data_IF_796059558795
#
_entry.id   IF_796059558795
#
_cell.length_a   1.000
_cell.length_b   1.000
_cell.length_c   1.000
_cell.angle_alpha   90.00
_cell.angle_beta   90.00
_cell.angle_gamma   90.00
#
_symmetry.space_group_name_H-M   'P 1'
#
loop_
_entity.id
_entity.type
_entity.pdbx_description
1 polymer ?
#
# COMPACT_ATOMS: atom_id res chain seq x y z
N UNK A 1 5.18 13.91 7.14
CA UNK A 1 5.88 13.03 8.66
C UNK A 1 5.37 14.19 9.79
N UNK A 2 5.52 15.45 9.65
CA UNK A 2 4.97 16.43 10.56
C UNK A 2 3.23 16.56 10.62
N UNK A 3 2.44 16.37 9.62
CA UNK A 3 0.83 15.95 9.88
C UNK A 3 0.51 15.05 10.48
N UNK A 4 0.69 14.12 10.50
CA UNK A 4 0.53 13.35 10.91
C UNK A 4 0.79 13.39 12.24
N UNK A 5 1.78 13.01 13.00
CA UNK A 5 1.84 13.62 14.28
C UNK A 5 0.82 14.68 14.90
N UNK A 6 1.01 15.66 14.58
CA UNK A 6 0.26 16.31 15.25
C UNK A 6 -1.34 15.73 15.57
N UNK A 7 -1.89 15.04 14.33
CA UNK A 7 -3.11 14.33 14.31
C UNK A 7 -2.99 13.24 16.12
N UNK A 8 -2.28 12.46 15.78
CA UNK A 8 -1.91 11.77 16.81
C UNK A 8 -2.02 12.65 18.02
N UNK A 9 -1.04 13.09 18.41
CA UNK A 9 -0.83 14.09 18.92
C UNK A 9 -2.25 14.44 20.19
N UNK A 10 -2.96 15.10 18.97
CA UNK A 10 -4.32 15.55 19.38
C UNK A 10 -5.67 14.62 19.71
N UNK A 11 -5.49 13.48 18.96
CA UNK A 11 -6.19 12.03 19.60
C UNK A 11 -5.64 11.76 21.07
N UNK A 12 -4.66 11.81 21.69
CA UNK A 12 -4.09 11.46 22.75
C UNK A 12 -4.33 12.42 23.76
N UNK A 13 -4.00 13.83 23.52
CA UNK A 13 -4.72 14.57 24.43
C UNK A 13 -5.87 14.64 24.83
N UNK A 14 -6.95 14.63 23.52
CA UNK A 14 -8.16 14.04 23.63
C UNK A 14 -9.06 13.29 24.80
N UNK A 15 -8.04 11.65 24.67
CA UNK A 15 -8.13 10.60 25.26
C UNK A 15 -7.93 10.66 26.64
N UNK A 16 -6.81 11.66 26.66
CA UNK A 16 -6.21 11.78 28.31
C UNK A 16 -7.38 12.56 28.83
N UNK A 17 -8.52 14.14 28.67
CA UNK A 17 -8.79 15.10 28.64
C UNK A 17 -10.21 14.08 29.21
N UNK A 18 -10.41 13.23 28.04
CA UNK A 18 -11.95 12.03 28.55
C UNK A 18 -11.71 11.43 29.70
N UNK A 19 -10.46 10.64 29.51
CA UNK A 19 -10.33 9.75 30.92
C UNK A 19 -10.13 10.56 32.46
N UNK A 20 -9.60 12.01 31.89
CA UNK A 20 -9.49 12.80 33.51
C UNK A 20 -11.11 12.94 33.55
N UNK A 21 -11.88 13.27 32.59
CA UNK A 21 -13.47 13.92 32.61
C UNK A 21 -14.13 12.66 33.08
N UNK A 22 -14.06 11.45 33.67
CA UNK A 22 -14.91 10.26 34.19
C UNK A 22 -15.71 10.67 35.68
N UNK A 23 -16.77 10.87 35.63
CA UNK A 23 -17.25 11.23 36.85
C UNK A 23 -17.43 9.88 37.21
N UNK A 24 -16.70 9.32 38.68
CA UNK A 24 -17.14 8.46 39.62
C UNK A 24 -18.28 7.78 39.29
N UNK A 25 -18.75 6.75 38.15
CA UNK A 25 -20.02 6.42 38.31
C UNK A 25 -20.18 5.39 39.36
N UNK A 26 -20.78 6.08 39.90
CA UNK A 26 -21.59 4.99 41.15
C UNK A 26 -22.13 3.96 40.61
N UNK A 27 -21.22 2.49 40.80
CA UNK A 27 -21.74 1.09 39.89
C UNK A 27 -23.26 0.92 40.79
N UNK A 28 -24.66 1.35 39.11
CA UNK A 28 -25.72 0.94 40.12
C UNK A 28 -25.43 -0.07 40.37
N UNK A 29 -25.68 -1.08 41.12
CA UNK A 29 -25.95 -2.27 41.84
C UNK A 29 -27.20 -2.61 41.17
N UNK A 30 -27.74 -3.43 40.56
CA UNK A 30 -28.55 -4.02 39.84
C UNK A 30 -29.95 -4.22 41.14
N UNK A 31 -31.09 -3.40 41.73
CA UNK A 31 -31.24 -3.41 42.48
C UNK A 31 -33.06 -4.47 41.76
N UNK A 32 -33.20 -5.53 42.63
CA UNK A 32 -34.65 -6.47 42.26
C UNK A 32 -35.24 -5.44 42.78
N UNK A 33 -36.72 -5.05 42.65
CA UNK A 33 -38.20 -4.29 42.61
C UNK A 33 -38.91 -5.67 43.61
N UNK A 34 -39.24 -5.89 44.60
CA UNK A 34 -40.23 -6.79 44.86
C UNK A 34 -41.05 -6.16 45.85
N UNK A 35 -41.92 -6.96 45.59
CA UNK A 35 -43.76 -6.16 46.36
C UNK A 35 -43.39 -6.40 47.71
N UNK A 36 -43.71 -5.67 48.88
CA UNK A 36 -43.65 -6.06 50.23
C UNK A 36 -44.32 -6.91 50.59
N UNK A 37 -45.20 -7.82 50.13
CA UNK A 37 -46.41 -8.76 50.24
C UNK A 37 -45.30 -10.33 49.78
N UNK A 38 -44.47 -10.14 49.31
CA UNK A 38 -43.22 -11.35 48.86
C UNK A 38 -42.27 -11.76 49.63
N UNK A 39 -42.25 -12.80 50.34
CA UNK A 39 -40.88 -13.52 51.26
C UNK A 39 -39.65 -13.32 50.52
N UNK A 40 -38.77 -12.77 51.06
CA UNK A 40 -37.78 -12.77 49.88
C UNK A 40 -36.95 -13.63 49.58
N UNK A 41 -36.37 -13.50 48.37
CA UNK A 41 -35.69 -15.17 48.10
C UNK A 41 -34.71 -15.76 48.76
N UNK A 42 -34.55 -16.76 49.23
CA UNK A 42 -33.55 -17.39 49.95
C UNK A 42 -32.60 -17.64 49.33
N UNK A 43 -31.80 -16.98 48.59
CA UNK A 43 -30.70 -16.80 48.01
C UNK A 43 -29.60 -16.07 48.62
N UNK A 44 -28.14 -16.54 49.20
CA UNK A 44 -27.55 -15.90 50.00
C UNK A 44 -27.04 -14.16 49.42
N UNK A 45 -27.65 -13.43 49.25
CA UNK A 45 -27.67 -11.98 49.13
C UNK A 45 -26.64 -11.93 50.51
N UNK A 46 -25.41 -12.26 50.55
CA UNK A 46 -24.13 -11.94 51.25
C UNK A 46 -24.33 -10.18 51.37
N UNK A 47 -24.69 -9.84 52.42
CA UNK A 47 -24.92 -8.19 52.81
C UNK A 47 -23.22 -8.27 52.63
N UNK A 48 -23.51 -6.97 52.07
CA UNK A 48 -21.86 -6.09 51.97
C UNK A 48 -21.78 -6.28 53.68
N UNK A 49 -20.30 -7.30 53.49
CA UNK A 49 -19.79 -7.41 54.63
C UNK A 49 -19.14 -5.98 55.22
N UNK A 50 -19.84 -5.43 55.81
CA UNK A 50 -19.41 -4.33 56.64
C UNK A 50 -18.02 -4.50 56.81
N UNK A 51 -16.56 -4.09 56.22
CA UNK A 51 -15.12 -4.47 56.59
C UNK A 51 -14.93 -3.53 57.64
N UNK A 52 -14.68 -3.88 58.69
CA UNK A 52 -14.60 -2.55 59.63
C UNK A 52 -13.00 -2.10 59.16
N UNK A 53 -12.73 -0.55 59.07
CA UNK A 53 -11.54 0.09 58.89
C UNK A 53 -9.72 -0.80 59.48
N UNK A 54 -10.25 -1.04 59.98
CA UNK A 54 -9.00 -1.99 61.12
C UNK A 54 -8.73 -3.49 60.42
N UNK A 55 -9.32 -3.93 59.47
CA UNK A 55 -9.61 -5.65 58.96
C UNK A 55 -8.55 -5.05 57.28
N UNK A 56 -9.00 -3.78 57.07
CA UNK A 56 -8.13 -3.19 55.80
C UNK A 56 -6.84 -3.33 56.25
N UNK A 57 -6.12 -4.01 54.71
CA UNK A 57 -4.22 -3.91 55.38
C UNK A 57 -3.85 -2.17 55.30
N UNK A 58 -2.97 -2.19 56.71
CA UNK A 58 -2.08 -1.18 56.42
C UNK A 58 -1.84 -0.54 55.63
N UNK A 59 -1.41 -1.30 54.27
CA UNK A 59 -0.36 -0.60 53.78
C UNK A 59 -1.25 -0.18 52.04
N UNK A 60 -2.81 -0.64 52.10
CA UNK A 60 -3.66 0.04 51.35
C UNK A 60 -4.29 1.28 51.74
N UNK A 61 -4.55 1.00 53.43
CA UNK A 61 -4.63 2.46 53.87
C UNK A 61 -3.96 3.46 53.51
N UNK A 62 -2.97 3.28 54.03
CA UNK A 62 -1.75 4.20 53.58
C UNK A 62 -1.62 4.56 51.57
N UNK A 63 -1.53 3.55 51.06
CA UNK A 63 -1.44 3.38 50.02
C UNK A 63 -2.35 4.49 49.37
N UNK A 64 -3.43 4.50 49.68
CA UNK A 64 -5.34 5.64 49.64
C UNK A 64 -4.93 6.83 50.21
N UNK A 65 -4.20 6.80 51.68
CA UNK A 65 -3.91 8.27 51.82
C UNK A 65 -3.01 9.22 51.30
N UNK A 66 -1.74 8.32 50.85
CA UNK A 66 -1.07 8.73 49.68
C UNK A 66 -1.66 9.21 48.27
N UNK A 67 -2.44 8.76 48.06
CA UNK A 67 -2.93 9.10 46.89
C UNK A 67 -4.10 10.60 46.89
N UNK A 68 -4.88 10.65 48.37
CA UNK A 68 -5.20 11.83 48.74
C UNK A 68 -4.61 12.87 48.70
N UNK A 69 -3.20 12.64 49.49
CA UNK A 69 -2.19 13.85 49.63
C UNK A 69 -1.54 14.41 48.22
N UNK A 70 -1.67 13.31 47.69
CA UNK A 70 -1.04 13.82 46.13
C UNK A 70 -1.47 12.48 44.83
N UNK A 71 -1.83 13.54 44.35
CA UNK A 71 -2.00 12.94 42.67
C UNK A 71 -0.72 12.34 42.20
N UNK A 72 -0.03 13.05 42.63
CA UNK A 72 1.61 12.49 41.67
C UNK A 72 1.96 11.00 42.20
N UNK A 73 1.88 10.81 43.19
CA UNK A 73 1.96 9.10 43.18
C UNK A 73 1.33 7.73 42.31
N UNK A 74 0.26 8.43 41.40
CA UNK A 74 -0.72 7.80 40.46
C UNK A 74 0.37 8.10 39.14
N UNK A 75 1.07 9.31 38.85
CA UNK A 75 2.04 9.33 37.42
C UNK A 75 2.92 8.05 36.99
N UNK A 76 3.28 7.53 37.91
CA UNK A 76 4.15 6.35 37.52
C UNK A 76 3.64 4.79 36.36
N UNK A 77 2.71 5.27 37.39
CA UNK A 77 1.51 3.86 36.57
C UNK A 77 0.96 4.02 35.76
N UNK A 78 0.53 5.42 35.63
CA UNK A 78 -0.17 6.25 34.05
C UNK A 78 1.09 6.21 33.40
N UNK A 79 2.51 6.42 33.35
CA UNK A 79 3.29 6.27 32.35
C UNK A 79 3.89 4.99 31.91
N UNK A 80 3.72 3.59 32.92
CA UNK A 80 3.69 2.56 32.42
C UNK A 80 2.62 2.42 32.11
N UNK A 81 1.03 2.24 31.87
CA UNK A 81 0.10 1.76 31.67
C UNK A 81 0.10 2.20 30.00
N UNK A 82 0.49 3.70 29.97
CA UNK A 82 0.72 4.55 28.63
C UNK A 82 1.59 3.92 28.04
N UNK A 83 2.68 3.60 28.36
CA UNK A 83 3.82 3.09 27.58
C UNK A 83 3.68 1.62 27.33
N UNK A 84 3.12 0.82 28.14
CA UNK A 84 2.70 -0.95 27.77
C UNK A 84 1.36 -0.87 26.58
N UNK A 85 0.37 0.39 26.39
CA UNK A 85 -0.03 0.95 25.26
C UNK A 85 0.08 1.20 24.07
N UNK A 86 1.36 1.83 24.27
CA UNK A 86 2.59 2.23 22.92
C UNK A 86 3.31 0.93 22.67
N UNK A 87 3.61 -0.06 23.68
CA UNK A 87 4.19 -1.14 22.51
C UNK A 87 3.26 -2.07 22.52
N UNK A 88 2.10 -2.28 23.16
CA UNK A 88 0.92 -3.05 22.44
C UNK A 88 0.55 -3.12 21.49
N UNK A 89 0.04 -1.58 21.18
CA UNK A 89 0.04 -1.29 19.71
C UNK A 89 1.18 -1.03 18.36
N UNK A 90 2.18 -2.16 18.53
CA UNK A 90 3.47 -2.02 17.72
C UNK A 90 2.57 -3.27 16.86
N UNK A 91 1.83 -2.01 16.13
CA UNK A 91 1.39 -2.72 14.80
C UNK A 91 2.43 -3.26 13.65
N UNK A 92 2.44 -4.87 14.04
CA UNK A 92 3.07 -5.68 13.24
C UNK A 92 3.80 -4.80 11.61
N UNK A 93 5.09 -3.87 12.05
CA UNK A 93 5.05 -3.65 11.29
C UNK A 93 5.97 -4.29 10.34
N UNK A 94 5.23 -4.61 8.96
CA UNK A 94 6.05 -5.47 7.61
C UNK A 94 7.60 -5.03 7.96
N UNK A 95 8.44 -5.39 8.21
CA UNK A 95 10.03 -5.50 8.23
C UNK A 95 10.23 -5.58 6.99
N UNK A 96 11.33 -4.98 6.46
CA UNK A 96 12.05 -5.03 5.01
C UNK A 96 12.58 -6.45 4.96
N UNK A 97 12.79 -7.53 5.80
CA UNK A 97 12.78 -9.12 5.45
C UNK A 97 11.49 -9.76 5.07
N UNK A 98 10.42 -9.15 5.86
CA UNK A 98 9.18 -9.97 6.03
C UNK A 98 8.21 -9.32 4.67
N UNK A 99 8.64 -8.99 4.10
CA UNK A 99 7.72 -8.05 2.71
C UNK A 99 7.64 -8.90 1.90
N UNK A 100 8.25 -10.05 1.79
CA UNK A 100 7.74 -11.43 1.08
C UNK A 100 7.66 -12.68 1.20
N UNK A 101 7.19 -12.91 2.46
CA UNK A 101 6.91 -13.86 3.63
C UNK A 101 5.01 -13.98 3.29
N UNK A 102 4.31 -13.14 2.91
CA UNK A 102 3.16 -13.23 2.34
C UNK A 102 3.32 -13.88 0.87
N UNK A 103 2.98 -14.95 0.58
CA UNK A 103 2.99 -15.82 -0.38
C UNK A 103 2.22 -14.62 -1.93
N UNK A 104 0.94 -14.44 -1.41
CA UNK A 104 0.37 -13.24 -2.42
C UNK A 104 1.39 -12.40 -2.95
N UNK A 105 1.74 -11.86 -1.63
CA UNK A 105 2.76 -10.94 -2.21
C UNK A 105 4.09 -10.81 -3.05
N UNK A 106 4.43 -11.87 -2.66
CA UNK A 106 5.88 -12.74 -3.25
C UNK A 106 5.42 -13.14 -4.56
N UNK A 107 4.39 -13.93 -5.02
CA UNK A 107 3.57 -13.74 -6.25
C UNK A 107 3.47 -12.75 -7.17
N UNK A 108 2.73 -11.72 -6.19
CA UNK A 108 3.05 -10.39 -6.97
C UNK A 108 4.10 -9.99 -7.93
N UNK A 109 4.68 -10.01 -6.73
CA UNK A 109 6.54 -9.65 -6.98
C UNK A 109 7.02 -10.52 -7.84
N UNK A 110 7.18 -11.57 -8.02
CA UNK A 110 7.84 -12.56 -9.00
C UNK A 110 6.98 -12.15 -10.32
N UNK A 111 6.07 -11.67 -10.08
CA UNK A 111 5.00 -11.71 -11.86
C UNK A 111 5.43 -10.15 -12.34
N UNK A 112 5.54 -9.42 -11.47
CA UNK A 112 6.07 -7.81 -11.76
C UNK A 112 7.46 -8.34 -11.86
N UNK A 113 8.48 -9.12 -11.77
CA UNK A 113 10.02 -9.11 -12.09
C UNK A 113 9.86 -9.88 -13.56
N UNK A 114 9.06 -10.86 -13.89
CA UNK A 114 9.11 -11.93 -14.94
C UNK A 114 8.29 -11.10 -15.94
N UNK A 115 7.87 -9.75 -15.79
CA UNK A 115 7.23 -8.86 -16.46
C UNK A 115 7.03 -7.47 -16.70
N UNK A 116 8.12 -6.68 -16.17
CA UNK A 116 8.54 -5.48 -16.53
C UNK A 116 7.32 -4.95 -17.05
N UNK A 117 6.52 -3.32 -16.43
CA UNK A 117 5.96 -2.55 -17.22
C UNK A 117 4.53 -2.95 -16.99
N UNK A 118 4.30 -4.22 -16.71
CA UNK A 118 3.03 -4.22 -16.34
C UNK A 118 1.85 -3.92 -15.67
N UNK A 119 0.84 -3.65 -16.01
CA UNK A 119 -0.14 -2.84 -15.90
C UNK A 119 -1.26 -3.23 -14.60
N UNK A 120 -1.88 -2.45 -13.43
CA UNK A 120 -2.42 -2.86 -12.36
C UNK A 120 -3.61 -3.52 -12.82
N UNK A 121 -4.01 -4.23 -13.92
CA UNK A 121 -5.47 -4.42 -14.81
C UNK A 121 -5.36 -6.21 -14.77
N UNK A 122 -3.94 -5.63 -15.75
CA UNK A 122 -3.17 -7.38 -16.31
C UNK A 122 -2.37 -7.97 -14.87
N UNK A 123 -2.06 -7.59 -13.99
CA UNK A 123 -1.54 -7.66 -12.56
C UNK A 123 -3.25 -9.01 -12.22
N UNK A 124 -4.17 -7.92 -12.08
CA UNK A 124 -5.58 -8.25 -11.46
C UNK A 124 -6.23 -9.40 -12.25
N UNK A 125 -6.08 -9.64 -13.17
CA UNK A 125 -6.42 -10.88 -14.07
C UNK A 125 -5.78 -11.74 -14.05
N UNK A 126 -4.24 -11.77 -14.32
CA UNK A 126 -3.87 -13.09 -14.51
C UNK A 126 -3.58 -13.52 -12.84
N UNK A 127 -3.39 -13.21 -11.62
CA UNK A 127 -2.94 -13.49 -10.64
C UNK A 127 -4.61 -13.79 -9.72
N UNK A 128 -5.33 -13.06 -10.72
CA UNK A 128 -7.40 -13.38 -10.13
C UNK A 128 -7.38 -13.06 -8.57
N UNK A 129 -6.80 -11.99 -8.20
CA UNK A 129 -6.55 -11.33 -7.02
C UNK A 129 -7.45 -9.92 -7.20
N UNK A 130 -7.94 -9.61 -6.17
CA UNK A 130 -9.21 -8.89 -5.74
C UNK A 130 -8.47 -7.17 -5.84
N UNK A 131 -9.11 -6.24 -6.35
CA UNK A 131 -8.78 -4.91 -6.94
C UNK A 131 -8.39 -4.33 -5.63
N UNK A 132 -8.95 -4.44 -4.71
CA UNK A 132 -8.51 -4.00 -2.75
C UNK A 132 -7.22 -4.70 -2.35
N UNK A 133 -7.10 -5.79 -2.42
CA UNK A 133 -6.55 -6.45 -2.12
C UNK A 133 -4.77 -6.27 -3.00
N UNK A 134 -5.03 -5.83 -4.30
CA UNK A 134 -4.06 -5.98 -4.84
C UNK A 134 -3.09 -4.75 -4.39
N UNK A 135 -3.90 -3.32 -4.92
CA UNK A 135 -4.12 -2.19 -4.26
C UNK A 135 -2.83 -2.23 -2.99
N UNK A 136 -3.49 -3.23 -1.96
CA UNK A 136 -3.09 -3.15 -0.82
C UNK A 136 -1.20 -3.36 -0.52
N UNK A 137 -1.03 -4.87 -1.33
CA UNK A 137 -0.43 -5.19 -1.91
C UNK A 137 0.99 -4.22 -2.69
N UNK A 138 0.64 -4.05 -3.67
CA UNK A 138 1.42 -2.86 -4.35
C UNK A 138 1.45 -1.65 -3.78
N UNK A 139 0.91 -1.25 -2.80
CA UNK A 139 1.07 -0.27 -2.07
C UNK A 139 2.53 -0.52 -1.01
N UNK A 140 2.31 -1.63 -0.76
CA UNK A 140 3.53 -1.91 0.66
C UNK A 140 4.31 -2.13 -0.46
N UNK A 141 4.40 -3.37 -1.56
CA UNK A 141 5.80 -3.32 -2.61
C UNK A 141 6.62 -1.69 -2.52
N UNK A 142 5.68 -0.55 -2.93
CA UNK A 142 6.34 0.72 -3.20
C UNK A 142 6.59 1.18 -1.90
N UNK A 143 6.24 0.87 -0.73
CA UNK A 143 6.86 1.95 -0.06
C UNK A 143 8.13 0.79 1.08
N UNK A 144 7.95 -0.20 0.82
CA UNK A 144 9.71 -1.07 1.05
C UNK A 144 10.32 -1.06 -0.11
N UNK A 145 9.87 -0.33 -1.73
CA UNK A 145 11.08 0.04 -1.87
C UNK A 145 11.35 -1.55 -3.21
N UNK A 146 10.48 -2.26 -3.06
CA UNK A 146 10.42 -3.45 -4.09
C UNK A 146 10.44 -3.22 -5.62
N UNK A 147 9.57 -2.18 -5.69
CA UNK A 147 8.47 -1.84 -6.77
C UNK A 147 9.19 -0.45 -7.54
N UNK A 148 9.17 -0.26 -8.34
CA UNK A 148 8.97 1.38 -9.02
C UNK A 148 8.04 1.24 -10.02
N UNK A 149 7.19 2.39 -9.79
CA UNK A 149 5.76 3.08 -10.64
C UNK A 149 6.14 3.96 -11.48
N UNK A 150 5.61 3.83 -12.79
CA UNK A 150 5.70 4.50 -13.93
C UNK A 150 4.05 5.13 -14.11
N UNK A 151 3.94 6.27 -14.14
CA UNK A 151 2.47 6.81 -14.22
C UNK A 151 2.26 7.32 -15.78
N UNK A 152 1.76 6.63 -17.39
CA UNK A 152 1.42 7.26 -17.99
C UNK A 152 0.17 7.23 -18.07
N UNK A 153 -0.79 8.31 -19.32
CA UNK A 153 -1.85 8.42 -19.32
C UNK A 153 -3.03 7.92 -18.24
N UNK A 154 -3.26 8.15 -17.19
CA UNK A 154 -3.37 7.45 -15.99
C UNK A 154 -3.40 6.21 -15.72
N UNK A 155 -2.28 5.27 -16.08
CA UNK A 155 -2.22 4.05 -16.07
C UNK A 155 -1.04 4.06 -15.17
N UNK A 156 -0.97 3.12 -14.48
CA UNK A 156 0.33 2.66 -13.71
C UNK A 156 0.97 1.48 -13.82
N UNK A 157 2.15 1.55 -14.83
CA UNK A 157 2.93 0.72 -15.00
C UNK A 157 4.33 0.04 -13.75
N UNK A 158 4.09 -1.53 -13.36
CA UNK A 158 4.95 -1.79 -12.46
C UNK A 158 6.65 -2.15 -12.93
N UNK A 159 7.15 -2.15 -12.04
CA UNK A 159 8.92 -2.34 -12.22
C UNK A 159 9.58 -3.07 -11.22
N UNK A 160 10.69 -3.66 -11.11
CA UNK A 160 11.35 -3.77 -10.45
C UNK A 160 12.57 -2.86 -9.77
N UNK A 161 12.29 -2.17 -8.33
CA UNK A 161 13.16 -1.33 -7.59
C UNK A 161 14.80 -2.23 -7.99
N UNK A 162 15.49 -2.59 -8.56
CA UNK A 162 16.52 -3.23 -8.63
C UNK A 162 17.73 -1.75 -9.31
N UNK A 163 17.67 -1.00 -10.07
CA UNK A 163 18.22 -0.11 -11.02
C UNK A 163 18.12 -0.80 -12.17
N UNK A 164 18.07 -2.48 -12.53
CA UNK A 164 17.89 -2.55 -14.04
C UNK A 164 17.12 -1.82 -14.60
N UNK A 165 16.31 -1.07 -14.45
CA UNK A 165 15.73 -0.15 -15.98
C UNK A 165 15.93 1.26 -14.94
N UNK A 166 16.40 2.12 -16.29
CA UNK A 166 16.56 3.16 -16.48
C UNK A 166 15.30 3.91 -16.53
N UNK A 167 14.90 5.27 -16.57
CA UNK A 167 13.64 6.09 -16.43
C UNK A 167 13.07 5.67 -17.84
N UNK A 168 13.87 6.23 -19.22
CA UNK A 168 13.84 6.12 -20.39
C UNK A 168 13.31 4.83 -21.02
N UNK A 169 14.05 3.71 -20.69
CA UNK A 169 13.51 2.03 -20.89
C UNK A 169 12.37 1.88 -20.28
N UNK A 170 12.00 2.76 -19.01
CA UNK A 170 10.49 2.30 -18.98
C UNK A 170 9.57 2.96 -19.27
N UNK A 171 10.28 4.24 -19.88
CA UNK A 171 8.63 4.54 -20.85
C UNK A 171 8.75 4.14 -21.99
N UNK A 172 9.95 3.35 -22.60
CA UNK A 172 10.00 2.58 -24.08
C UNK A 172 8.98 1.32 -23.64
N UNK A 173 9.10 0.72 -23.06
CA UNK A 173 8.95 -0.98 -22.02
C UNK A 173 7.47 -0.47 -22.48
N UNK A 174 6.66 0.92 -21.51
CA UNK A 174 5.80 0.75 -21.37
C UNK A 174 4.87 1.46 -22.39
N UNK A 175 5.66 1.95 -23.87
CA UNK A 175 5.05 2.03 -25.23
C UNK A 175 4.39 0.70 -25.77
N UNK A 176 6.05 -0.10 -25.79
CA UNK A 176 6.05 -1.42 -26.19
C UNK A 176 4.57 -2.33 -25.53
N UNK A 177 4.00 -1.94 -24.64
CA UNK A 177 2.93 -2.88 -24.41
C UNK A 177 1.76 -2.55 -24.60
N UNK A 178 1.25 -1.83 -25.70
CA UNK A 178 0.53 -1.77 -26.96
C UNK A 178 0.60 -2.57 -28.20
N UNK A 179 -0.03 -3.66 -27.97
CA UNK A 179 0.25 -4.43 -29.16
C UNK A 179 0.58 -4.09 -30.56
N UNK A 180 -0.25 -3.04 -30.88
CA UNK A 180 0.06 -2.29 -32.27
C UNK A 180 1.22 -2.03 -32.74
N UNK A 181 1.67 -0.79 -31.36
CA UNK A 181 3.24 -0.30 -31.32
C UNK A 181 4.02 -1.61 -31.16
N UNK A 182 3.58 -2.55 -30.22
CA UNK A 182 4.87 -3.98 -30.36
C UNK A 182 4.94 -4.77 -32.13
N UNK A 183 3.53 -4.41 -32.87
CA UNK A 183 4.02 -5.66 -34.27
C UNK A 183 4.74 -4.15 -35.09
N UNK A 184 4.89 -2.87 -34.66
CA UNK A 184 5.34 -1.66 -35.64
C UNK A 184 6.74 -1.96 -35.10
N UNK A 185 7.00 -2.38 -34.31
CA UNK A 185 8.66 -1.97 -33.58
C UNK A 185 9.07 -3.47 -34.12
N UNK A 186 8.37 -4.34 -34.12
CA UNK A 186 8.52 -5.77 -34.29
C UNK A 186 8.90 -5.83 -35.88
N UNK A 187 8.37 -5.34 -36.29
CA UNK A 187 8.65 -4.68 -37.86
C UNK A 187 9.72 -4.18 -38.69
N UNK A 188 10.08 -3.16 -37.78
CA UNK A 188 11.15 -2.34 -37.77
C UNK A 188 12.13 -2.47 -37.74
N UNK A 189 12.38 -3.69 -36.68
CA UNK A 189 13.48 -4.23 -36.28
C UNK A 189 14.00 -5.39 -37.50
N UNK A 190 12.59 -6.02 -38.39
CA UNK A 190 13.62 -6.86 -39.08
C UNK A 190 13.51 -6.09 -40.55
N UNK A 191 13.15 -4.91 -40.39
CA UNK A 191 13.05 -3.94 -41.60
C UNK A 191 12.97 -2.55 -41.58
N UNK A 192 14.46 -2.16 -41.17
CA UNK A 192 14.66 -0.74 -40.65
C UNK A 192 14.61 0.18 -41.70
N UNK A 193 14.15 1.25 -41.90
CA UNK A 193 13.76 2.66 -42.85
C UNK A 193 12.64 2.36 -43.46
N UNK A 194 11.43 1.74 -42.94
CA UNK A 194 10.58 1.65 -43.82
C UNK A 194 9.70 3.19 -43.69
N UNK A 195 9.02 3.39 -45.05
CA UNK A 195 8.23 4.62 -45.10
C UNK A 195 6.54 4.23 -44.28
N UNK A 196 5.86 5.54 -43.58
CA UNK A 196 4.77 5.78 -43.21
C UNK A 196 3.31 4.68 -43.64
N UNK A 197 3.72 4.82 -45.36
CA UNK A 197 3.06 3.86 -46.00
C UNK A 197 2.90 2.19 -45.44
N UNK A 198 4.29 2.26 -45.81
CA UNK A 198 4.45 0.66 -45.18
C UNK A 198 4.34 0.15 -44.06
N UNK A 199 4.32 1.19 -43.05
CA UNK A 199 3.62 0.43 -41.58
C UNK A 199 2.46 0.67 -41.92
N UNK A 200 1.78 1.43 -41.91
CA UNK A 200 0.42 1.85 -42.40
C UNK A 200 -0.54 0.15 -43.02
N UNK A 201 0.20 -0.26 -43.62
CA UNK A 201 0.22 -1.62 -44.83
C UNK A 201 -0.02 -2.68 -43.51
N UNK A 202 1.09 -2.87 -42.92
CA UNK A 202 1.43 -3.82 -42.16
C UNK A 202 0.31 -3.71 -40.32
N UNK A 203 0.35 -2.65 -40.55
CA UNK A 203 -0.75 -2.87 -39.20
C UNK A 203 -2.08 -2.61 -39.55
N UNK A 204 -2.78 -2.89 -41.02
CA UNK A 204 -3.70 -2.33 -41.62
C UNK A 204 -4.62 -1.35 -41.27
N UNK A 205 -4.19 -0.35 -41.39
CA UNK A 205 -4.82 0.69 -41.11
C UNK A 205 -4.56 2.34 -41.88
N UNK A 206 -5.30 3.52 -41.89
CA UNK A 206 -5.01 4.42 -42.55
C UNK A 206 -3.52 5.22 -41.94
N UNK A 207 -3.24 5.71 -43.29
CA UNK A 207 -2.05 6.40 -43.17
C UNK A 207 -2.00 7.68 -41.96
N UNK A 208 -3.06 8.16 -41.78
CA UNK A 208 -3.39 8.99 -40.64
C UNK A 208 -2.85 8.27 -39.54
N UNK A 209 -3.51 7.09 -39.00
CA UNK A 209 -3.75 6.34 -38.11
C UNK A 209 -2.09 5.34 -37.62
N UNK A 210 -1.48 5.47 -38.36
CA UNK A 210 -0.02 5.36 -38.51
C UNK A 210 0.55 6.64 -38.01
N UNK A 211 0.54 7.64 -38.77
CA UNK A 211 1.33 8.79 -38.45
C UNK A 211 0.62 9.02 -36.92
N UNK A 212 -0.18 8.46 -36.53
CA UNK A 212 -0.41 9.21 -35.08
C UNK A 212 0.53 8.31 -33.89
N UNK A 213 0.59 6.47 -34.66
CA UNK A 213 1.67 5.95 -33.74
C UNK A 213 2.87 6.44 -33.99
N UNK A 214 2.96 6.61 -35.16
CA UNK A 214 4.83 7.24 -35.29
C UNK A 214 5.00 8.32 -34.68
N UNK A 215 4.27 9.65 -34.15
CA UNK A 215 4.71 10.09 -33.28
C UNK A 215 4.39 10.13 -31.92
N UNK A 216 3.13 9.27 -31.72
CA UNK A 216 3.58 8.41 -30.26
C UNK A 216 5.08 8.05 -29.72
N UNK A 217 5.13 6.75 -30.92
CA UNK A 217 6.40 6.47 -30.45
C UNK A 217 8.01 7.07 -30.83
N UNK A 218 7.68 7.95 -31.61
CA UNK A 218 8.92 9.14 -31.32
C UNK A 218 9.25 9.68 -30.54
N UNK A 219 8.00 10.55 -29.79
CA UNK A 219 7.56 11.04 -28.34
C UNK A 219 7.86 10.39 -27.30
N UNK A 220 8.15 8.69 -27.14
CA UNK A 220 8.54 8.31 -26.19
C UNK A 220 10.28 7.58 -26.57
N UNK A 221 10.42 8.19 -27.34
CA UNK A 221 12.07 8.07 -28.38
C UNK A 221 12.28 6.16 -28.63
N UNK A 222 11.45 5.92 -28.77
CA UNK A 222 11.46 4.69 -29.10
C UNK A 222 11.60 4.63 -30.91
N UNK A 223 11.56 5.31 -31.42
CA UNK A 223 11.34 5.61 -32.67
C UNK A 223 11.68 7.09 -33.49
N UNK A 224 13.17 6.78 -34.46
CA UNK A 224 13.63 8.51 -34.51
C UNK A 224 12.98 8.30 -36.07
N UNK A 225 12.74 9.55 -36.84
CA UNK A 225 12.13 9.65 -38.07
C UNK A 225 13.11 10.42 -38.88
N UNK A 226 13.50 9.25 -39.50
CA UNK A 226 15.40 10.19 -40.61
C UNK A 226 14.21 10.60 -41.82
N UNK A 227 14.98 11.66 -42.58
CA UNK A 227 14.31 12.73 -43.93
C UNK A 227 15.08 12.35 -44.67
N UNK A 228 14.69 11.60 -45.87
CA UNK A 228 15.43 12.23 -47.21
C UNK A 228 15.20 12.74 -48.39
N UNK A 229 14.75 13.45 -48.48
CA UNK A 229 13.89 14.37 -49.24
C UNK A 229 12.44 14.82 -49.20
N UNK A 230 11.65 14.32 -49.67
CA UNK A 230 10.46 14.12 -49.59
C UNK A 230 9.83 12.49 -48.80
N UNK A 231 10.66 11.95 -48.48
CA UNK A 231 10.24 10.54 -47.74
C UNK A 231 10.56 10.43 -46.18
N UNK A 232 10.16 10.48 -45.52
CA UNK A 232 10.59 9.92 -44.07
C UNK A 232 10.25 8.52 -43.63
N UNK A 233 11.32 8.17 -43.62
CA UNK A 233 12.02 6.51 -43.17
C UNK A 233 11.95 6.33 -41.48
N UNK A 234 11.85 5.36 -40.95
CA UNK A 234 11.88 5.43 -39.32
C UNK A 234 12.60 4.23 -39.39
N UNK A 235 13.53 4.72 -38.21
CA UNK A 235 14.35 3.69 -37.64
C UNK A 235 14.16 3.36 -35.78
N UNK A 236 14.97 2.20 -35.05
CA UNK A 236 14.63 2.42 -33.87
C UNK A 236 15.80 2.92 -33.70
N UNK A 237 15.43 2.88 -32.30
CA UNK A 237 16.53 3.52 -30.96
C UNK A 237 17.38 2.58 -30.80
N UNK A 238 18.68 2.69 -30.77
CA UNK A 238 19.90 1.36 -30.15
C UNK A 238 19.13 0.96 -28.72
N UNK A 239 19.05 1.77 -27.87
CA UNK A 239 17.88 1.44 -27.08
C UNK A 239 16.75 0.41 -26.78
N UNK A 240 15.85 0.86 -27.91
CA UNK A 240 14.58 0.26 -28.00
C UNK A 240 15.04 -1.01 -28.92
N UNK A 241 16.06 -1.36 -29.73
CA UNK A 241 16.35 -2.73 -30.31
C UNK A 241 16.90 -3.50 -29.07
N UNK A 242 17.59 -3.25 -28.06
CA UNK A 242 17.81 -3.77 -27.32
C UNK A 242 16.73 -4.53 -26.51
N UNK A 243 15.81 -3.56 -25.63
CA UNK A 243 14.92 -3.76 -24.98
C UNK A 243 13.93 -4.94 -26.54
N UNK A 244 13.65 -4.49 -27.31
CA UNK A 244 12.90 -5.44 -27.76
C UNK A 244 13.56 -6.99 -28.16
N UNK A 245 15.42 -7.02 -28.67
CA UNK A 245 15.68 -8.48 -28.53
C UNK A 245 15.70 -9.13 -26.94
N UNK A 246 15.79 -8.55 -26.17
CA UNK A 246 15.76 -8.97 -24.94
C UNK A 246 13.95 -9.75 -24.87
N UNK A 247 13.39 -8.60 -25.03
CA UNK A 247 11.99 -9.58 -24.59
C UNK A 247 11.46 -10.37 -25.57
N UNK A 248 11.86 -11.04 -26.55
CA UNK A 248 12.10 -11.67 -28.14
C UNK A 248 12.82 -13.09 -27.36
N UNK A 249 13.24 -13.00 -26.78
CA UNK A 249 14.21 -14.43 -25.96
C UNK A 249 13.58 -14.75 -24.66
N UNK A 250 12.59 -13.66 -24.20
CA UNK A 250 11.61 -14.38 -23.19
C UNK A 250 10.41 -14.44 -23.64
N UNK A 251 10.10 -14.35 -24.75
CA UNK A 251 8.97 -14.86 -25.32
C UNK A 251 8.82 -16.57 -26.26
N UNK A 252 10.01 -16.54 -26.26
CA UNK A 252 10.83 -17.89 -26.88
C UNK A 252 11.30 -18.80 -26.19
N UNK A 253 11.56 -18.43 -25.02
CA UNK A 253 11.67 -19.84 -23.94
C UNK A 253 9.99 -20.10 -23.06
#
# INVERSE_FOLDING_TARGET
MRFFFRRVLKILVIAVLLISFYPASAVTVEYSVQNWDEAPPVSEAKAPLAIDFWQVSPVVILAVMLTLISPVFILPAKIIIAGMGMLSLNFRRVEKKTVLDHELRGRIYDYIVRNPGVCFTEIEKNLSVNRGTLEYHLRTLRREHRIAVLIRKRRGFYFENSGRYSRDEMEMLAALRNDTDYIICEYLLQCPGSSRNDIASIIRTTCSTASWHMKRLSDSGVVFPSKEGRVVSYHLSCSAEKVLEDLRGEKAA
#
